data_IF_092350179740
#
_entry.id   IF_092350179740
#
_cell.length_a   1.000
_cell.length_b   1.000
_cell.length_c   1.000
_cell.angle_alpha   90.00
_cell.angle_beta   90.00
_cell.angle_gamma   90.00
#
_symmetry.space_group_name_H-M   'P 1'
#
loop_
_entity.id
_entity.type
_entity.pdbx_description
1 polymer ?
#
# COMPACT_ATOMS: atom_id res chain seq x y z
N UNK A 1 74.10 -40.38 7.66
CA UNK A 1 74.71 -39.73 6.21
C UNK A 1 74.51 -38.02 6.48
N UNK A 2 75.34 -37.48 6.37
CA UNK A 2 75.62 -36.18 6.88
C UNK A 2 75.86 -35.70 5.53
N UNK A 3 75.69 -34.45 5.25
CA UNK A 3 75.94 -33.59 4.11
C UNK A 3 76.03 -33.96 2.15
N UNK A 4 75.58 -32.82 1.73
CA UNK A 4 76.64 -31.47 1.82
C UNK A 4 75.84 -30.81 0.60
N UNK A 5 75.66 -29.23 1.08
CA UNK A 5 75.39 -28.01 0.27
C UNK A 5 76.66 -27.80 -0.76
N UNK A 6 76.47 -27.36 -2.20
CA UNK A 6 76.52 -26.34 -2.37
C UNK A 6 77.04 -26.19 -4.26
N UNK A 7 76.13 -25.12 -4.86
CA UNK A 7 77.00 -23.76 -5.65
C UNK A 7 76.51 -24.33 -7.35
N UNK A 8 75.49 -23.34 -7.58
CA UNK A 8 76.01 -22.51 -8.58
C UNK A 8 75.25 -22.89 -9.96
N UNK A 9 75.27 -21.63 -10.76
CA UNK A 9 74.99 -20.71 -11.63
C UNK A 9 73.42 -20.37 -11.87
N UNK A 10 72.99 -19.04 -12.37
CA UNK A 10 73.64 -18.34 -13.44
C UNK A 10 72.62 -16.89 -13.18
N UNK A 11 73.65 -16.10 -13.39
CA UNK A 11 73.31 -14.44 -13.50
C UNK A 11 72.50 -13.41 -13.50
N UNK A 12 72.62 -12.19 -12.98
CA UNK A 12 71.90 -11.19 -12.83
C UNK A 12 71.92 -10.25 -14.01
N UNK A 13 70.65 -9.28 -14.23
CA UNK A 13 70.60 -8.34 -15.26
C UNK A 13 69.56 -8.73 -16.24
N UNK A 14 68.05 -7.61 -16.52
CA UNK A 14 68.19 -6.63 -16.57
C UNK A 14 66.79 -5.90 -16.24
N UNK A 15 66.39 -4.87 -15.03
CA UNK A 15 65.35 -3.92 -15.21
C UNK A 15 65.19 -3.42 -16.44
N UNK A 16 64.03 -3.94 -16.64
CA UNK A 16 63.20 -2.90 -18.28
C UNK A 16 62.06 -2.48 -17.36
N UNK A 17 62.15 -1.11 -17.23
CA UNK A 17 60.87 0.00 -17.02
C UNK A 17 59.82 -0.66 -17.86
N UNK A 18 58.81 -0.94 -17.67
CA UNK A 18 57.41 -0.90 -18.30
C UNK A 18 56.88 0.38 -18.44
N UNK A 19 55.95 0.81 -19.10
CA UNK A 19 55.83 1.98 -19.56
C UNK A 19 54.57 2.65 -18.78
N UNK A 20 54.95 2.94 -17.31
CA UNK A 20 53.86 3.44 -17.03
C UNK A 20 53.07 4.90 -17.91
N UNK A 21 53.44 5.04 -18.40
CA UNK A 21 52.53 6.45 -19.49
C UNK A 21 51.38 6.23 -20.18
N UNK A 22 51.19 4.66 -21.01
CA UNK A 22 50.12 4.28 -21.25
C UNK A 22 49.17 4.10 -20.22
N UNK A 23 48.68 3.52 -19.12
CA UNK A 23 47.84 3.68 -17.89
C UNK A 23 47.22 4.93 -17.68
N UNK A 24 48.28 6.21 -17.96
CA UNK A 24 47.71 7.51 -17.66
C UNK A 24 46.71 8.15 -18.75
N UNK A 25 46.84 7.45 -19.88
CA UNK A 25 46.43 8.16 -20.93
C UNK A 25 45.26 7.32 -21.19
N UNK A 26 44.74 5.86 -21.11
CA UNK A 26 43.68 5.13 -20.53
C UNK A 26 42.80 5.51 -19.48
N UNK A 27 42.88 5.94 -18.28
CA UNK A 27 41.84 6.42 -17.23
C UNK A 27 41.31 7.39 -17.40
N UNK A 28 41.88 8.69 -17.69
CA UNK A 28 40.85 9.95 -18.21
C UNK A 28 40.20 9.77 -19.50
N UNK A 29 40.27 8.85 -20.58
CA UNK A 29 39.92 8.50 -21.99
C UNK A 29 38.64 7.37 -21.46
N UNK A 30 38.99 6.61 -20.44
CA UNK A 30 37.62 5.96 -19.89
C UNK A 30 36.58 6.61 -18.98
N UNK A 31 37.46 7.57 -18.27
CA UNK A 31 36.31 8.69 -17.19
C UNK A 31 35.63 9.60 -18.45
N UNK A 32 35.91 10.04 -19.78
CA UNK A 32 35.40 10.90 -20.50
C UNK A 32 34.19 9.92 -21.47
N UNK A 33 34.54 8.97 -21.64
CA UNK A 33 33.78 7.80 -22.33
C UNK A 33 32.42 7.62 -21.38
N UNK A 34 33.19 7.39 -19.95
CA UNK A 34 32.07 7.32 -19.01
C UNK A 34 31.30 8.41 -18.80
N UNK A 35 31.73 9.50 -18.56
CA UNK A 35 30.62 10.56 -18.87
C UNK A 35 29.97 10.77 -20.00
N UNK A 36 30.71 10.35 -20.99
CA UNK A 36 29.71 10.59 -22.69
C UNK A 36 28.57 9.49 -22.47
N UNK A 37 28.94 8.51 -21.92
CA UNK A 37 28.21 7.75 -22.07
C UNK A 37 27.02 7.62 -20.91
N UNK A 38 27.07 8.59 -19.50
CA UNK A 38 26.05 8.81 -18.63
C UNK A 38 25.64 9.74 -19.15
N UNK A 39 25.63 10.54 -20.17
CA UNK A 39 24.94 11.84 -20.73
C UNK A 39 23.90 11.90 -21.25
N UNK A 40 22.74 10.53 -20.36
CA UNK A 40 21.48 11.13 -20.99
C UNK A 40 21.16 11.90 -19.30
N UNK A 41 20.88 13.01 -19.74
CA UNK A 41 20.73 14.07 -18.22
C UNK A 41 19.51 13.10 -17.66
N UNK A 42 19.57 12.79 -16.56
CA UNK A 42 18.65 12.70 -15.36
C UNK A 42 17.36 14.52 -16.24
N UNK A 43 16.79 13.98 -16.70
CA UNK A 43 15.78 15.17 -16.99
C UNK A 43 15.25 14.98 -15.10
N UNK A 44 15.67 16.63 -14.66
CA UNK A 44 14.69 16.46 -13.56
C UNK A 44 13.63 16.16 -13.78
N UNK A 45 12.52 15.14 -12.96
CA UNK A 45 11.39 14.62 -13.27
C UNK A 45 10.24 15.80 -12.37
N UNK A 46 10.86 16.88 -12.19
CA UNK A 46 10.17 18.66 -11.70
C UNK A 46 10.75 19.58 -12.78
N UNK A 47 9.81 20.52 -13.12
CA UNK A 47 10.77 21.51 -13.11
C UNK A 47 11.42 22.42 -12.11
N UNK A 48 12.47 22.88 -11.85
CA UNK A 48 13.10 22.71 -11.10
C UNK A 48 12.99 24.57 -10.34
N UNK A 49 12.31 25.17 -11.19
CA UNK A 49 11.05 26.69 -10.92
C UNK A 49 10.45 26.53 -9.63
N UNK A 50 9.63 25.65 -9.40
CA UNK A 50 8.72 25.07 -8.36
C UNK A 50 9.41 24.41 -7.05
N UNK A 51 10.85 24.01 -7.09
CA UNK A 51 11.92 23.06 -5.65
C UNK A 51 11.75 23.82 -4.83
N UNK A 52 13.01 25.61 -5.39
CA UNK A 52 12.98 26.18 -4.00
C UNK A 52 11.98 26.46 -3.49
N UNK A 53 10.70 26.75 -3.48
CA UNK A 53 9.54 26.96 -2.53
C UNK A 53 9.74 25.80 -1.57
N UNK A 54 10.44 24.57 -1.48
CA UNK A 54 10.00 23.41 -0.74
C UNK A 54 11.47 22.90 0.44
N UNK A 55 12.24 23.62 0.06
CA UNK A 55 13.39 23.94 0.63
C UNK A 55 13.72 24.25 1.73
N UNK A 56 12.68 25.46 2.22
CA UNK A 56 12.46 25.90 3.40
C UNK A 56 12.30 25.13 4.38
N UNK A 57 11.61 23.58 4.34
CA UNK A 57 11.29 23.17 5.39
C UNK A 57 12.39 22.14 5.53
N UNK A 58 13.27 21.87 5.27
CA UNK A 58 14.65 21.49 5.65
C UNK A 58 14.94 21.65 7.07
N UNK A 59 15.37 22.67 7.06
CA UNK A 59 15.47 22.97 9.07
C UNK A 59 14.48 22.28 10.05
N UNK A 60 12.91 21.86 9.86
CA UNK A 60 12.17 21.81 10.31
C UNK A 60 12.51 20.27 10.38
N UNK A 61 13.16 19.30 9.63
CA UNK A 61 13.49 17.72 9.56
C UNK A 61 14.97 17.70 10.51
N UNK A 62 15.54 18.73 10.41
CA UNK A 62 16.92 18.97 11.42
C UNK A 62 16.56 18.13 12.10
N UNK A 63 17.36 17.02 12.81
CA UNK A 63 17.30 16.37 14.16
C UNK A 63 16.51 15.08 14.34
N UNK A 64 15.39 15.27 13.61
CA UNK A 64 14.34 14.47 13.48
C UNK A 64 14.40 12.66 13.00
N UNK A 65 13.91 11.55 14.00
CA UNK A 65 14.29 10.45 13.20
C UNK A 65 13.67 9.74 12.67
N UNK A 66 13.60 9.00 11.42
CA UNK A 66 12.55 8.23 10.48
C UNK A 66 12.36 6.89 10.71
N UNK A 67 11.44 6.24 10.09
CA UNK A 67 10.71 5.26 10.48
C UNK A 67 10.71 4.58 9.12
N UNK A 68 11.16 4.19 8.24
CA UNK A 68 10.45 3.78 6.50
C UNK A 68 10.36 2.09 6.94
N UNK A 69 9.20 1.45 5.91
CA UNK A 69 9.01 0.07 5.80
C UNK A 69 8.66 0.00 4.47
N UNK A 70 8.78 -1.88 4.03
CA UNK A 70 8.53 -1.84 2.86
C UNK A 70 7.35 -2.76 2.23
N UNK A 71 6.07 -1.58 1.89
CA UNK A 71 4.85 -2.64 1.83
C UNK A 71 4.87 -3.85 1.21
N UNK A 72 4.57 -4.73 1.05
CA UNK A 72 4.45 -6.27 -0.13
C UNK A 72 3.08 -6.77 0.54
N UNK A 73 2.83 -7.68 -0.43
CA UNK A 73 1.45 -8.18 -0.92
C UNK A 73 0.56 -7.44 -1.41
N UNK A 74 -0.73 -7.86 -1.41
CA UNK A 74 -2.09 -6.72 -1.50
C UNK A 74 -2.70 -6.00 -0.58
N UNK A 75 -3.21 -5.10 -0.81
CA UNK A 75 -3.63 -3.82 0.01
C UNK A 75 -3.91 -3.82 1.11
N UNK A 76 -4.92 -5.40 1.67
CA UNK A 76 -4.96 -5.38 3.02
C UNK A 76 -4.17 -6.09 3.76
N UNK A 77 -3.26 -6.62 3.37
CA UNK A 77 -2.08 -6.66 3.86
C UNK A 77 -1.10 -5.62 4.49
N UNK A 78 -0.85 -4.92 3.34
CA UNK A 78 -0.61 -3.46 3.34
C UNK A 78 -0.86 -2.43 4.51
N UNK A 79 -2.08 -2.67 4.46
CA UNK A 79 -2.59 -1.89 5.72
C UNK A 79 -2.34 -2.64 7.01
N UNK A 80 -2.47 -3.79 7.04
CA UNK A 80 -1.72 -4.43 8.22
C UNK A 80 -0.30 -3.98 8.36
N UNK A 81 0.33 -4.13 7.72
CA UNK A 81 1.59 -3.65 7.63
C UNK A 81 2.24 -2.02 8.28
N UNK A 82 1.03 -0.90 7.75
CA UNK A 82 0.89 0.18 7.77
C UNK A 82 0.69 -0.29 9.21
N UNK A 83 -0.67 -0.49 10.30
CA UNK A 83 -0.65 -0.47 11.58
C UNK A 83 0.37 -1.10 12.29
N UNK A 84 0.73 -2.25 12.06
CA UNK A 84 2.30 -2.65 12.63
C UNK A 84 3.58 -1.26 12.61
N UNK A 85 3.67 -0.60 11.58
CA UNK A 85 4.54 0.30 11.36
C UNK A 85 4.36 1.86 12.16
N UNK A 86 3.08 2.08 12.32
CA UNK A 86 2.86 3.26 13.16
C UNK A 86 2.74 2.92 14.42
N UNK A 87 2.46 1.60 15.31
CA UNK A 87 3.16 0.83 16.41
C UNK A 87 4.48 1.30 16.70
N UNK A 88 5.31 0.58 15.83
CA UNK A 88 6.96 0.68 15.96
C UNK A 88 7.42 2.12 15.94
N UNK A 89 6.73 2.77 15.06
CA UNK A 89 7.44 4.29 14.64
C UNK A 89 6.77 5.53 16.48
N UNK A 90 5.94 4.70 16.80
CA UNK A 90 5.29 5.22 18.42
C UNK A 90 5.62 4.94 19.39
N UNK A 91 6.59 3.36 19.54
CA UNK A 91 7.27 2.55 20.83
C UNK A 91 8.95 3.48 20.26
N UNK A 92 9.23 3.76 18.87
CA UNK A 92 10.62 4.59 19.18
C UNK A 92 10.80 5.71 18.84
N UNK A 93 9.68 6.32 18.92
CA UNK A 93 9.78 7.86 18.89
C UNK A 93 10.31 8.41 17.39
N UNK A 94 9.70 7.83 16.24
CA UNK A 94 9.73 8.35 15.10
C UNK A 94 9.20 8.72 14.37
N UNK A 95 9.03 9.21 13.29
CA UNK A 95 8.20 10.11 12.44
C UNK A 95 8.11 8.72 11.25
N UNK A 96 6.78 8.38 11.34
CA UNK A 96 6.85 7.45 9.99
C UNK A 96 6.92 7.77 8.57
N UNK A 97 7.46 7.26 7.95
CA UNK A 97 7.65 7.76 6.42
C UNK A 97 6.34 6.76 6.07
N UNK A 98 5.05 7.35 5.48
CA UNK A 98 4.37 6.61 4.76
C UNK A 98 4.43 6.40 3.17
N UNK A 99 4.26 4.83 2.86
CA UNK A 99 4.67 4.66 1.30
C UNK A 99 3.67 5.09 0.68
N UNK A 100 3.28 4.44 -0.53
CA UNK A 100 2.30 4.38 -1.58
C UNK A 100 1.63 3.06 -1.23
N UNK A 101 0.58 2.93 -1.72
CA UNK A 101 0.06 1.74 -2.14
C UNK A 101 0.81 1.11 -3.71
N UNK A 102 1.40 -0.44 -3.49
CA UNK A 102 2.33 -0.77 -4.70
C UNK A 102 1.36 -1.95 -5.19
N UNK A 103 1.17 -2.23 -5.99
CA UNK A 103 0.96 -3.12 -6.88
C UNK A 103 0.98 -4.53 -6.55
N UNK A 104 -0.34 -5.16 -6.67
CA UNK A 104 -0.27 -6.41 -6.14
C UNK A 104 0.88 -7.65 -6.61
N UNK A 105 1.29 -7.98 -5.84
CA UNK A 105 3.00 -8.85 -6.17
C UNK A 105 4.09 -8.07 -7.06
N UNK A 106 3.85 -6.72 -6.86
CA UNK A 106 5.02 -5.88 -7.23
C UNK A 106 6.49 -6.15 -5.87
N UNK A 107 6.20 -6.53 -4.92
CA UNK A 107 7.31 -7.16 -4.15
C UNK A 107 6.60 -8.18 -3.37
N UNK A 108 7.65 -8.98 -3.22
CA UNK A 108 7.37 -10.48 -2.51
C UNK A 108 8.42 -10.40 -1.32
N UNK A 109 7.89 -10.71 -0.33
CA UNK A 109 8.54 -10.82 0.87
C UNK A 109 8.90 -12.57 0.68
N UNK A 110 10.21 -13.33 0.81
CA UNK A 110 9.49 -14.49 -0.24
C UNK A 110 8.70 -15.86 0.88
N UNK A 111 7.95 -16.06 -0.22
CA UNK A 111 7.21 -17.50 0.28
C UNK A 111 7.85 -18.51 0.29
N UNK A 112 8.33 -19.27 1.37
CA UNK A 112 8.68 -20.60 1.44
C UNK A 112 7.74 -21.76 0.90
N UNK A 113 8.29 -22.28 -0.34
CA UNK A 113 9.77 -22.76 -0.82
C UNK A 113 9.25 -22.30 -2.43
N UNK A 114 8.72 -21.60 -3.16
CA UNK A 114 8.17 -20.88 -4.21
C UNK A 114 9.72 -19.97 -4.89
N UNK A 115 9.82 -19.04 -4.32
CA UNK A 115 10.69 -17.96 -4.08
C UNK A 115 11.87 -17.30 -3.72
N UNK A 116 12.95 -17.19 -4.45
CA UNK A 116 14.77 -17.32 -3.69
C UNK A 116 13.87 -15.58 -2.89
N UNK A 117 14.71 -15.69 -1.73
CA UNK A 117 14.22 -14.44 -0.67
C UNK A 117 15.39 -13.54 -0.99
N UNK A 118 14.90 -12.57 -1.69
CA UNK A 118 15.70 -10.96 -1.53
C UNK A 118 16.71 -10.97 -0.51
N UNK A 119 18.13 -10.08 -0.73
CA UNK A 119 18.43 -10.13 0.53
C UNK A 119 17.67 -8.63 0.80
N UNK A 120 17.93 -8.26 2.37
CA UNK A 120 17.13 -6.85 2.73
C UNK A 120 17.74 -5.56 1.86
N UNK A 121 18.53 -5.98 1.14
CA UNK A 121 19.23 -4.55 0.04
C UNK A 121 18.74 -4.46 -0.94
N UNK A 122 18.53 -5.70 -1.55
CA UNK A 122 17.87 -5.86 -2.64
C UNK A 122 16.13 -5.96 -2.69
N UNK A 123 15.83 -5.95 -1.57
CA UNK A 123 14.13 -5.55 -1.11
C UNK A 123 13.80 -4.54 -1.66
N UNK A 124 14.94 -3.73 -0.53
CA UNK A 124 14.64 -2.34 -0.38
C UNK A 124 14.54 -1.24 -1.47
N UNK A 125 15.59 -1.60 -2.50
CA UNK A 125 15.95 -1.04 -3.98
C UNK A 125 14.91 -1.83 -4.61
N UNK A 126 14.36 -2.86 -4.69
CA UNK A 126 13.19 -3.02 -5.50
C UNK A 126 11.59 -2.16 -5.04
N UNK A 127 11.78 -2.18 -3.91
CA UNK A 127 10.61 -1.29 -3.18
C UNK A 127 10.65 -0.08 -3.38
N UNK A 128 12.22 0.73 -3.77
CA UNK A 128 12.15 1.88 -4.03
C UNK A 128 12.03 2.26 -5.92
N UNK A 129 12.99 1.50 -5.99
CA UNK A 129 12.39 1.26 -7.86
C UNK A 129 10.88 1.46 -8.43
N UNK A 130 10.07 0.55 -7.66
CA UNK A 130 8.92 0.75 -7.78
C UNK A 130 8.32 1.90 -7.26
N UNK A 131 8.28 2.60 -6.62
CA UNK A 131 7.93 3.91 -5.97
C UNK A 131 8.44 4.58 -7.07
N UNK A 132 9.48 4.69 -7.64
CA UNK A 132 9.84 5.76 -8.45
C UNK A 132 8.95 5.54 -9.61
N UNK A 133 8.87 4.37 -10.18
CA UNK A 133 8.16 4.18 -11.08
C UNK A 133 6.69 4.58 -11.06
N UNK A 134 6.03 4.50 -10.35
CA UNK A 134 4.32 4.94 -10.10
C UNK A 134 4.39 6.71 -9.47
N UNK A 135 5.35 7.03 -9.35
CA UNK A 135 5.25 8.43 -9.41
C UNK A 135 5.80 8.95 -10.88
N UNK A 136 6.67 8.13 -12.06
CA UNK A 136 6.97 8.52 -13.21
C UNK A 136 5.73 8.29 -13.77
N UNK A 137 5.00 7.17 -14.03
CA UNK A 137 3.92 6.93 -14.70
C UNK A 137 2.48 7.66 -13.82
N UNK A 138 2.40 8.90 -12.91
CA UNK A 138 1.23 8.98 -12.46
C UNK A 138 0.43 8.21 -11.51
N UNK A 139 0.71 7.14 -11.39
CA UNK A 139 -0.23 6.19 -10.78
C UNK A 139 0.22 6.38 -9.04
N UNK A 140 1.05 7.02 -8.33
CA UNK A 140 1.44 6.66 -7.19
C UNK A 140 0.15 7.44 -6.29
N UNK A 141 -0.58 6.99 -5.32
CA UNK A 141 -1.38 6.98 -3.97
C UNK A 141 -0.89 6.30 -3.04
N UNK A 142 -0.56 7.83 -2.13
CA UNK A 142 -0.40 7.49 -1.08
C UNK A 142 -1.43 6.27 -0.02
N UNK A 143 -0.87 5.65 0.72
CA UNK A 143 -1.91 5.04 1.87
C UNK A 143 -2.53 5.65 3.02
N UNK A 144 -1.90 6.88 3.02
CA UNK A 144 -2.78 8.39 3.74
C UNK A 144 -3.61 8.86 2.53
N UNK A 145 -4.00 8.43 1.32
CA UNK A 145 -4.91 9.31 0.49
C UNK A 145 -6.18 8.25 0.80
N UNK A 146 -6.28 7.02 0.99
CA UNK A 146 -7.35 5.78 1.25
C UNK A 146 -7.23 5.84 2.40
N UNK A 147 -6.60 5.65 3.56
CA UNK A 147 -6.86 5.71 4.81
C UNK A 147 -6.95 6.88 6.04
N UNK A 148 -7.51 7.60 6.82
CA UNK A 148 -8.01 8.03 7.40
C UNK A 148 -6.98 8.37 8.36
N UNK A 149 -5.50 8.70 8.18
CA UNK A 149 -4.48 8.77 9.40
C UNK A 149 -4.78 9.67 10.60
N UNK A 150 -6.21 10.69 10.48
CA UNK A 150 -6.02 11.70 10.92
C UNK A 150 -6.35 11.35 12.53
N UNK A 151 -7.21 10.29 12.98
CA UNK A 151 -7.32 10.06 14.56
C UNK A 151 -5.60 9.56 14.97
N UNK A 152 -4.67 9.37 14.55
CA UNK A 152 -3.24 8.96 15.21
C UNK A 152 -2.58 9.80 14.64
N UNK A 153 -2.18 10.80 13.60
CA UNK A 153 -1.13 12.06 13.62
C UNK A 153 -1.66 13.13 14.29
N UNK A 154 -0.50 13.35 14.63
CA UNK A 154 -0.66 14.74 15.55
C UNK A 154 -0.65 14.41 17.07
N UNK A 155 -1.29 13.70 17.38
CA UNK A 155 -1.80 12.92 19.12
C UNK A 155 -0.20 11.81 19.29
N UNK A 156 -0.24 11.10 18.44
CA UNK A 156 0.87 9.92 18.96
C UNK A 156 2.09 9.41 17.81
N UNK A 157 1.71 10.11 16.58
CA UNK A 157 2.47 9.14 15.86
C UNK A 157 3.29 10.25 14.90
N UNK A 158 4.37 10.91 14.94
CA UNK A 158 3.96 12.37 13.35
C UNK A 158 4.24 11.34 12.11
N UNK A 159 3.43 11.38 10.96
CA UNK A 159 3.37 10.94 9.76
C UNK A 159 3.97 11.77 8.92
N UNK A 160 4.96 11.52 7.42
CA UNK A 160 5.01 12.34 6.05
C UNK A 160 5.17 11.35 5.46
N UNK A 161 4.64 11.85 3.97
CA UNK A 161 4.19 11.05 2.92
C UNK A 161 5.36 11.07 2.20
N UNK A 162 6.01 9.88 1.70
CA UNK A 162 7.33 9.15 0.87
C UNK A 162 7.22 10.46 -0.22
N UNK A 163 6.48 11.18 -0.82
CA UNK A 163 6.94 11.68 -1.90
C UNK A 163 7.65 12.87 -1.23
N UNK A 164 7.05 13.77 -0.09
CA UNK A 164 7.21 14.85 0.74
C UNK A 164 8.90 14.55 1.19
N UNK A 165 9.23 13.59 2.06
CA UNK A 165 10.38 13.38 2.89
C UNK A 165 11.34 13.00 1.69
N UNK A 166 10.93 12.14 -0.07
CA UNK A 166 11.64 12.43 -0.81
C UNK A 166 12.68 13.51 -1.21
N UNK A 167 11.10 14.90 -1.79
CA UNK A 167 11.77 15.61 -2.22
C UNK A 167 12.86 16.66 -1.15
N UNK A 168 12.84 16.31 0.12
CA UNK A 168 13.36 17.27 1.06
C UNK A 168 14.73 15.95 1.56
N UNK A 169 14.84 14.71 2.12
CA UNK A 169 15.60 14.60 2.10
C UNK A 169 17.12 14.65 1.46
N UNK A 170 17.03 14.71 0.09
CA UNK A 170 18.26 15.26 -0.94
C UNK A 170 19.13 16.25 0.03
N UNK A 171 18.76 17.06 0.67
CA UNK A 171 19.50 17.83 1.22
C UNK A 171 20.01 17.50 2.83
N UNK A 172 19.89 15.98 3.25
CA UNK A 172 20.09 15.43 4.48
C UNK A 172 21.57 14.63 4.09
N UNK A 173 22.64 15.33 4.22
CA UNK A 173 23.95 14.10 3.49
C UNK A 173 24.30 13.41 4.88
N UNK A 174 23.47 13.25 5.98
CA UNK A 174 23.98 12.18 6.85
C UNK A 174 23.99 10.70 6.39
N UNK A 175 25.39 9.80 6.75
CA UNK A 175 25.65 8.58 5.87
C UNK A 175 24.43 7.51 7.06
N UNK A 176 23.74 6.75 6.39
CA UNK A 176 23.15 5.31 6.99
C UNK A 176 23.82 5.13 8.76
N UNK A 177 23.99 5.54 9.45
CA UNK A 177 24.68 5.17 10.79
C UNK A 177 24.30 3.49 11.02
N UNK A 178 23.37 2.32 10.62
CA UNK A 178 23.21 1.13 10.62
C UNK A 178 22.41 0.93 11.31
N UNK A 179 21.37 -0.19 11.87
CA UNK A 179 20.25 -0.59 12.48
C UNK A 179 21.07 -0.66 13.97
N UNK A 180 20.06 -0.23 14.37
CA UNK A 180 19.97 -0.37 16.22
C UNK A 180 18.70 -0.74 16.90
N UNK A 181 19.13 -1.96 17.33
CA UNK A 181 18.10 -2.32 18.03
C UNK A 181 17.55 -1.94 19.75
N UNK A 182 16.91 -0.71 19.66
CA UNK A 182 16.76 -0.11 20.74
C UNK A 182 15.54 -0.47 22.29
N UNK A 183 14.88 -1.56 22.49
CA UNK A 183 14.23 -1.56 22.53
C UNK A 183 13.60 -2.75 23.34
N UNK A 184 13.47 -3.56 23.93
CA UNK A 184 12.40 -4.42 24.31
C UNK A 184 11.11 -4.47 24.70
N UNK A 185 10.77 -5.11 23.18
CA UNK A 185 8.82 -4.83 23.56
C UNK A 185 7.99 -5.16 23.75
N UNK A 186 8.44 -6.17 25.06
CA UNK A 186 7.57 -6.92 25.69
C UNK A 186 7.17 -6.00 26.84
N UNK A 187 7.83 -4.83 27.32
CA UNK A 187 7.73 -4.03 28.50
C UNK A 187 6.79 -2.68 28.03
N UNK A 188 7.04 -2.48 26.50
CA UNK A 188 5.93 -1.25 25.76
C UNK A 188 4.68 -1.58 26.13
N UNK A 189 4.12 -2.83 26.31
CA UNK A 189 2.71 -3.09 26.45
C UNK A 189 2.24 -3.25 27.81
N UNK A 190 3.20 -2.56 29.15
CA UNK A 190 2.36 -1.78 29.43
C UNK A 190 2.47 -0.73 29.52
N UNK A 191 3.01 0.26 28.67
CA UNK A 191 2.74 1.64 28.66
C UNK A 191 1.72 1.98 28.20
N UNK A 192 0.61 2.76 29.35
CA UNK A 192 -0.57 3.15 28.66
C UNK A 192 -0.76 4.54 27.39
N UNK A 193 0.13 5.06 26.99
CA UNK A 193 0.32 5.47 25.92
C UNK A 193 0.29 4.51 24.63
N UNK A 194 1.01 3.62 24.66
CA UNK A 194 1.31 2.35 23.57
C UNK A 194 0.00 1.36 23.64
N UNK A 195 -0.85 1.59 24.53
CA UNK A 195 -2.25 0.78 25.08
C UNK A 195 -3.37 2.23 24.04
N UNK A 196 -2.96 3.01 24.55
CA UNK A 196 -3.93 4.24 23.64
C UNK A 196 -3.55 3.68 22.06
N UNK A 197 -2.37 3.81 21.57
CA UNK A 197 -2.14 3.69 19.92
C UNK A 197 -3.13 2.40 20.14
N UNK A 198 -2.63 1.41 20.03
CA UNK A 198 -3.13 0.13 20.29
C UNK A 198 -4.84 -0.29 19.46
N UNK A 199 -5.53 0.42 20.82
CA UNK A 199 -6.99 0.69 20.50
C UNK A 199 -7.42 1.49 19.17
N UNK A 200 -6.88 3.20 19.26
CA UNK A 200 -6.77 3.84 17.85
C UNK A 200 -6.65 2.88 16.53
N UNK A 201 -5.46 1.92 16.97
CA UNK A 201 -4.80 0.94 15.68
C UNK A 201 -6.01 -0.28 15.42
N UNK A 202 -6.86 -0.70 15.84
CA UNK A 202 -7.74 -1.26 16.20
C UNK A 202 -8.49 -1.02 14.80
N UNK A 203 -8.98 -0.13 14.33
CA UNK A 203 -9.78 0.18 13.31
C UNK A 203 -9.33 1.53 12.80
N UNK A 204 -8.69 1.65 11.77
CA UNK A 204 -8.47 3.06 10.81
C UNK A 204 -9.57 3.02 9.75
N UNK A 205 -10.48 3.92 9.73
CA UNK A 205 -11.03 3.98 8.97
C UNK A 205 -10.58 4.47 7.22
N UNK A 206 -11.53 4.03 6.19
CA UNK A 206 -11.27 4.39 4.92
C UNK A 206 -11.33 6.31 4.97
N UNK A 207 -10.96 6.95 4.00
CA UNK A 207 -10.90 8.51 3.52
C UNK A 207 -12.48 8.40 2.92
N UNK A 208 -13.46 9.39 3.99
CA UNK A 208 -14.54 9.89 3.28
C UNK A 208 -15.25 9.59 2.36
N UNK A 209 -14.36 10.14 0.95
CA UNK A 209 -14.86 9.77 -0.39
C UNK A 209 -15.02 8.35 -1.19
N UNK A 210 -14.38 7.34 -0.27
CA UNK A 210 -14.50 6.06 -0.44
C UNK A 210 -15.84 5.59 0.33
N UNK A 211 -15.74 5.80 1.76
CA UNK A 211 -17.21 5.73 2.24
C UNK A 211 -18.34 5.86 2.36
N UNK A 212 -18.19 7.04 1.99
CA UNK A 212 -19.31 8.08 1.38
C UNK A 212 -19.89 6.95 0.29
N UNK A 213 -18.93 6.85 -1.10
CA UNK A 213 -19.20 6.17 -2.40
C UNK A 213 -19.52 4.96 -1.94
N UNK A 214 -19.13 4.01 -1.08
CA UNK A 214 -19.69 2.85 -0.90
C UNK A 214 -21.26 2.69 -0.06
N UNK A 215 -21.73 3.89 0.73
CA UNK A 215 -22.94 4.28 1.38
C UNK A 215 -23.86 4.51 0.22
N UNK A 216 -23.56 5.56 -0.82
CA UNK A 216 -24.52 5.75 -2.16
C UNK A 216 -24.67 4.82 -2.86
N UNK A 217 -24.03 3.36 -2.99
CA UNK A 217 -24.32 2.42 -3.75
C UNK A 217 -25.73 1.71 -2.72
N UNK A 218 -25.19 1.75 -1.49
CA UNK A 218 -25.89 0.90 -0.62
C UNK A 218 -27.49 1.21 -0.63
N UNK A 219 -27.89 3.06 -0.40
CA UNK A 219 -28.77 3.74 -0.88
C UNK A 219 -29.37 3.98 -1.43
N UNK A 220 -28.90 4.24 -2.55
CA UNK A 220 -29.02 4.40 -3.72
C UNK A 220 -29.44 3.47 -4.95
N UNK A 221 -28.27 2.34 -4.84
CA UNK A 221 -28.28 1.57 -5.99
C UNK A 221 -28.98 0.02 -5.47
N UNK A 222 -28.63 -0.33 -4.69
CA UNK A 222 -29.31 -1.46 -3.81
C UNK A 222 -30.75 -0.71 -3.23
N UNK A 223 -30.82 -0.10 -2.56
CA UNK A 223 -31.94 0.51 -2.02
C UNK A 223 -32.89 -0.40 -0.90
N UNK A 224 -32.85 -1.39 -0.81
CA UNK A 224 -33.37 -2.34 -0.13
C UNK A 224 -32.43 -3.15 0.95
N UNK A 225 -33.10 -3.69 1.62
CA UNK A 225 -32.19 -4.94 2.92
C UNK A 225 -31.27 -6.16 1.94
N UNK A 226 -30.28 -6.05 2.20
CA UNK A 226 -29.67 -6.91 1.43
C UNK A 226 -28.32 -7.82 1.98
N UNK A 227 -27.93 -9.14 1.62
CA UNK A 227 -27.19 -9.93 1.77
C UNK A 227 -25.52 -9.14 1.53
N UNK A 228 -24.56 -9.31 1.81
CA UNK A 228 -23.29 -9.23 1.16
C UNK A 228 -22.58 -10.52 1.75
N UNK A 229 -21.80 -11.38 -0.10
CA UNK A 229 -21.16 -12.17 0.31
C UNK A 229 -19.48 -12.13 -0.32
N UNK A 230 -18.78 -12.10 0.52
CA UNK A 230 -17.25 -12.33 0.04
C UNK A 230 -16.45 -12.74 0.09
N UNK A 231 -16.49 -13.70 -1.63
CA UNK A 231 -15.71 -14.92 -2.28
C UNK A 231 -14.45 -14.46 -2.75
N UNK A 232 -13.59 -15.06 -2.00
CA UNK A 232 -12.22 -15.26 -2.72
C UNK A 232 -11.91 -16.40 -3.33
N UNK A 233 -12.09 -17.06 -4.63
CA UNK A 233 -12.39 -17.79 -5.52
C UNK A 233 -11.10 -17.91 -6.75
N UNK A 234 -10.35 -16.77 -6.49
CA UNK A 234 -8.77 -16.56 -7.69
C UNK A 234 -7.65 -16.51 -7.15
N UNK A 235 -7.60 -16.77 -5.46
CA UNK A 235 -5.99 -16.17 -5.40
C UNK A 235 -5.55 -17.62 -4.37
N UNK A 236 -4.67 -17.67 -4.54
CA UNK A 236 -3.56 -18.57 -3.16
C UNK A 236 -3.97 -19.71 -3.25
N UNK A 237 -4.34 -20.12 -1.66
CA UNK A 237 -5.00 -20.94 -1.32
C UNK A 237 -6.66 -21.22 -1.20
N UNK A 238 -7.15 -20.40 -1.89
CA UNK A 238 -8.83 -20.44 -1.96
C UNK A 238 -9.44 -20.92 -3.16
N UNK A 239 -8.45 -21.03 -4.09
CA UNK A 239 -8.78 -21.56 -5.55
C UNK A 239 -9.26 -23.13 -5.34
N UNK A 240 -8.88 -23.99 -4.29
CA UNK A 240 -9.32 -24.96 -4.12
C UNK A 240 -10.44 -25.45 -3.24
N UNK A 241 -10.90 -24.30 -2.36
CA UNK A 241 -11.63 -24.61 -1.67
C UNK A 241 -12.92 -24.11 -1.75
N UNK A 242 -13.50 -23.75 -3.15
CA UNK A 242 -14.99 -23.20 -3.65
C UNK A 242 -16.49 -23.75 -2.70
N UNK A 243 -16.16 -25.17 -2.93
CA UNK A 243 -16.82 -25.78 -2.00
C UNK A 243 -17.22 -25.40 -1.06
N UNK A 244 -16.02 -25.13 -0.09
CA UNK A 244 -16.44 -24.65 1.14
C UNK A 244 -16.77 -23.25 1.60
N UNK A 245 -16.33 -22.26 0.72
CA UNK A 245 -16.78 -21.04 0.48
C UNK A 245 -18.28 -20.63 -0.13
N UNK A 246 -18.57 -21.48 -0.60
CA UNK A 246 -20.27 -21.83 -1.63
C UNK A 246 -21.19 -22.03 -0.30
N UNK A 247 -21.00 -23.09 0.34
CA UNK A 247 -21.27 -23.80 1.54
C UNK A 247 -21.79 -23.04 2.69
N UNK A 248 -21.29 -21.60 3.11
CA UNK A 248 -21.43 -20.91 4.35
C UNK A 248 -22.25 -20.23 3.25
N UNK A 249 -22.52 -19.54 2.30
CA UNK A 249 -23.20 -18.88 2.10
C UNK A 249 -24.71 -19.05 1.57
N UNK A 250 -24.20 -20.38 0.68
CA UNK A 250 -25.74 -21.60 0.91
C UNK A 250 -26.58 -21.85 2.26
N UNK A 251 -26.42 -21.62 3.67
CA UNK A 251 -26.56 -21.97 4.32
C UNK A 251 -27.01 -20.78 5.03
N UNK A 252 -26.62 -19.03 4.75
CA UNK A 252 -27.33 -18.59 5.21
C UNK A 252 -28.35 -17.76 4.31
N UNK A 253 -27.91 -18.39 2.88
CA UNK A 253 -29.76 -17.61 2.31
C UNK A 253 -30.22 -18.96 2.85
N UNK A 254 -30.42 -20.18 3.09
CA UNK A 254 -31.09 -20.96 3.57
C UNK A 254 -31.69 -20.16 5.15
N UNK A 255 -31.08 -19.84 5.66
CA UNK A 255 -31.37 -19.63 7.38
C UNK A 255 -32.45 -18.09 6.72
N UNK A 256 -32.27 -17.30 5.82
CA UNK A 256 -32.93 -15.56 5.53
C UNK A 256 -33.91 -16.69 4.95
N UNK A 257 -34.43 -17.66 3.99
CA UNK A 257 -35.38 -18.08 3.20
C UNK A 257 -36.52 -18.47 4.28
N UNK A 258 -35.94 -18.85 5.12
CA UNK A 258 -36.76 -20.03 6.63
C UNK A 258 -37.53 -18.55 7.29
N UNK A 259 -36.40 -18.03 7.55
CA UNK A 259 -37.02 -16.85 8.70
C UNK A 259 -37.53 -16.01 8.05
N UNK A 260 -37.66 -15.65 6.49
CA UNK A 260 -38.17 -14.26 6.25
C UNK A 260 -38.68 -15.30 4.94
N UNK A 261 -40.75 -15.00 5.15
CA UNK A 261 -41.34 -15.37 4.56
C UNK A 261 -41.37 -14.41 2.96
N UNK A 262 -40.04 -14.54 2.62
CA UNK A 262 -39.38 -13.42 1.30
C UNK A 262 -41.12 -13.12 0.09
N UNK A 263 -41.24 -11.83 0.49
CA UNK A 263 -42.71 -11.46 -0.51
C UNK A 263 -41.91 -10.87 -1.71
N UNK A 264 -40.52 -10.32 -2.04
CA UNK A 264 -39.69 -9.78 -2.74
C UNK A 264 -38.14 -10.57 -3.05
N UNK A 265 -37.22 -10.73 -3.85
CA UNK A 265 -36.61 -11.10 -4.63
C UNK A 265 -35.32 -10.76 -2.96
N UNK A 266 -34.62 -11.89 -2.69
CA UNK A 266 -33.54 -11.41 -1.68
C UNK A 266 -32.44 -10.70 -2.49
N UNK A 267 -32.02 -9.34 -2.08
CA UNK A 267 -31.06 -8.91 -2.34
C UNK A 267 -29.40 -9.10 -1.74
N UNK A 268 -28.69 -9.64 -3.09
CA UNK A 268 -27.23 -10.17 -2.30
C UNK A 268 -26.23 -9.13 -3.43
N UNK A 269 -24.87 -8.36 -2.75
CA UNK A 269 -23.85 -7.65 -2.92
C UNK A 269 -23.04 -8.59 -3.20
N UNK A 270 -22.68 -9.09 -4.42
CA UNK A 270 -21.39 -10.24 -4.60
C UNK A 270 -19.92 -9.40 -4.46
N UNK A 271 -19.04 -9.83 -4.22
CA UNK A 271 -17.30 -9.17 -3.77
C UNK A 271 -16.83 -10.26 -3.87
N UNK A 272 -16.49 -10.19 -5.53
CA UNK A 272 -15.52 -11.77 -5.66
C UNK A 272 -14.46 -11.19 -6.78
N UNK A 273 -13.39 -11.82 -6.04
CA UNK A 273 -12.15 -11.85 -7.88
C UNK A 273 -12.49 -12.82 -8.79
N UNK A 274 -13.82 -13.88 -8.92
CA UNK A 274 -13.97 -14.59 -9.99
C UNK A 274 -14.96 -13.60 -11.02
N UNK A 275 -14.85 -13.29 -12.12
CA UNK A 275 -15.25 -12.43 -13.23
C UNK A 275 -16.69 -12.91 -13.51
N UNK A 276 -17.60 -12.00 -14.04
CA UNK A 276 -19.01 -12.39 -13.91
C UNK A 276 -19.29 -13.78 -14.75
N UNK A 277 -18.25 -13.55 -16.08
CA UNK A 277 -18.27 -14.47 -17.32
C UNK A 277 -17.73 -15.69 -17.14
N UNK A 278 -16.87 -15.89 -16.31
CA UNK A 278 -16.64 -17.31 -15.11
C UNK A 278 -17.39 -18.16 -14.62
N UNK A 279 -18.80 -17.25 -14.26
CA UNK A 279 -19.98 -18.21 -13.37
C UNK A 279 -20.45 -19.07 -13.78
N UNK A 280 -20.51 -19.35 -15.09
CA UNK A 280 -20.74 -20.81 -15.77
C UNK A 280 -20.47 -21.91 -14.59
N UNK A 281 -21.66 -22.82 -14.45
CA UNK A 281 -21.22 -24.41 -13.33
C UNK A 281 -20.86 -24.00 -12.24
N UNK A 282 -21.27 -22.41 -11.65
CA UNK A 282 -20.69 -22.31 -10.59
C UNK A 282 -22.49 -22.07 -9.44
N UNK A 283 -22.17 -21.84 -8.47
CA UNK A 283 -23.26 -21.72 -7.53
C UNK A 283 -23.96 -19.74 -7.87
N UNK A 284 -22.96 -19.08 -8.03
CA UNK A 284 -23.62 -18.05 -8.54
C UNK A 284 -24.31 -17.98 -9.69
N UNK A 285 -23.76 -18.69 -10.81
CA UNK A 285 -24.54 -19.00 -11.94
C UNK A 285 -25.99 -19.55 -11.43
N UNK A 286 -26.41 -20.28 -10.73
CA UNK A 286 -27.42 -20.70 -10.18
C UNK A 286 -28.40 -19.95 -9.59
N UNK A 287 -27.68 -19.12 -8.61
CA UNK A 287 -28.69 -17.31 -8.20
C UNK A 287 -28.59 -16.39 -9.23
N UNK A 288 -28.13 -16.49 -10.22
CA UNK A 288 -28.26 -15.43 -11.44
C UNK A 288 -29.12 -15.96 -11.89
N UNK A 289 -29.22 -17.29 -12.49
CA UNK A 289 -30.19 -17.62 -13.48
C UNK A 289 -31.75 -17.51 -12.80
N UNK A 290 -31.84 -17.04 -11.27
CA UNK A 290 -33.00 -17.23 -10.39
C UNK A 290 -33.34 -15.64 -10.41
N UNK A 291 -33.87 -15.21 -11.00
CA UNK A 291 -34.04 -13.44 -10.69
C UNK A 291 -35.10 -12.78 -9.95
N UNK A 292 -36.73 -13.83 -10.10
CA UNK A 292 -37.54 -14.00 -9.50
C UNK A 292 -37.07 -13.67 -7.79
N UNK A 293 -36.34 -14.68 -7.56
CA UNK A 293 -35.93 -14.95 -6.42
C UNK A 293 -34.68 -14.35 -5.59
N UNK A 294 -33.84 -14.00 -6.54
CA UNK A 294 -32.37 -13.55 -6.03
C UNK A 294 -31.98 -12.25 -7.03
N UNK A 295 -31.84 -11.32 -6.32
CA UNK A 295 -31.32 -9.99 -7.02
C UNK A 295 -29.75 -9.23 -6.71
N UNK A 296 -28.86 -10.07 -7.84
CA UNK A 296 -27.87 -9.93 -7.39
C UNK A 296 -26.94 -8.22 -7.70
N UNK A 297 -26.18 -7.75 -7.16
CA UNK A 297 -25.39 -6.64 -7.13
C UNK A 297 -24.43 -6.80 -7.28
N UNK A 298 -22.85 -6.25 -8.27
CA UNK A 298 -21.41 -6.14 -8.61
C UNK A 298 -20.98 -4.95 -8.95
N UNK A 299 -19.88 -5.28 -8.31
CA UNK A 299 -19.34 -3.70 -8.75
C UNK A 299 -18.14 -3.99 -9.93
N UNK A 300 -17.34 -2.77 -10.87
CA UNK A 300 -16.98 -3.15 -11.59
C UNK A 300 -15.76 -1.82 -11.52
N UNK A 301 -14.29 -2.00 -12.09
CA UNK A 301 -13.65 -1.07 -12.46
C UNK A 301 -13.94 0.01 -13.23
N UNK A 302 -15.02 0.06 -13.63
CA UNK A 302 -15.67 0.49 -15.00
C UNK A 302 -16.56 1.65 -14.65
N UNK A 303 -17.56 1.00 -13.81
CA UNK A 303 -18.81 1.87 -12.95
C UNK A 303 -17.94 3.40 -12.72
N UNK A 304 -19.02 4.33 -13.29
CA UNK A 304 -18.59 5.48 -13.01
C UNK A 304 -18.51 6.07 -11.53
N UNK A 305 -19.21 5.34 -10.49
CA UNK A 305 -18.84 5.79 -9.04
C UNK A 305 -17.45 5.30 -8.54
N UNK A 306 -16.89 4.69 -9.00
CA UNK A 306 -15.58 4.28 -8.96
C UNK A 306 -14.10 5.26 -9.75
N UNK A 307 -14.59 5.81 -10.66
CA UNK A 307 -14.26 6.95 -11.63
C UNK A 307 -14.18 8.49 -10.39
N UNK A 308 -15.85 8.60 -10.42
CA UNK A 308 -15.83 9.75 -9.48
C UNK A 308 -15.45 9.89 -8.42
N UNK A 309 -15.31 8.38 -7.25
CA UNK A 309 -14.15 8.49 -6.54
C UNK A 309 -13.12 8.77 -6.36
N UNK A 310 -12.24 8.02 -7.00
CA UNK A 310 -10.76 8.54 -7.35
C UNK A 310 -10.58 9.81 -7.94
N UNK A 311 -11.57 10.41 -8.46
CA UNK A 311 -11.08 12.06 -8.62
C UNK A 311 -11.15 12.35 -7.34
N UNK A 312 -12.07 12.68 -6.90
CA UNK A 312 -12.46 13.24 -5.62
C UNK A 312 -11.52 12.68 -4.60
N UNK A 313 -10.86 11.52 -4.25
CA UNK A 313 -9.65 11.45 -3.55
C UNK A 313 -8.64 11.45 -3.60
N UNK A 314 -8.13 11.87 -5.50
CA UNK A 314 -6.63 12.51 -5.80
C UNK A 314 -6.83 13.97 -5.77
N UNK A 315 -8.13 14.49 -5.54
CA UNK A 315 -8.56 16.21 -5.44
C UNK A 315 -7.93 16.58 -3.75
N UNK A 316 -8.55 15.54 -3.13
CA UNK A 316 -8.25 15.72 -1.58
C UNK A 316 -6.71 15.99 -0.80
N UNK A 317 -6.05 15.18 -1.78
CA UNK A 317 -4.77 15.10 -1.26
C UNK A 317 -4.34 14.80 0.07
N UNK A 318 -5.03 13.83 0.56
CA UNK A 318 -4.80 13.74 2.57
C UNK A 318 -3.93 13.41 2.56
N UNK A 319 -2.74 12.79 1.72
CA UNK A 319 -1.48 12.01 1.70
C UNK A 319 -0.47 13.06 1.92
N UNK A 320 -0.57 13.95 1.61
CA UNK A 320 0.35 15.68 1.34
C UNK A 320 -0.37 16.21 2.64
N UNK A 321 -1.63 16.08 3.21
CA UNK A 321 -1.85 17.36 4.32
C UNK A 321 -1.61 16.48 5.43
N UNK A 322 -1.68 15.04 5.49
CA UNK A 322 -1.35 13.98 6.54
C UNK A 322 0.33 14.48 7.31
N UNK A 323 0.95 15.10 6.29
CA UNK A 323 1.97 15.68 7.20
C UNK A 323 2.49 16.48 8.32
N UNK A 324 3.44 16.06 8.86
CA UNK A 324 3.16 16.94 10.26
C UNK A 324 4.30 18.40 9.81
N UNK A 325 4.47 18.61 8.45
CA UNK A 325 4.39 19.86 8.09
C UNK A 325 3.25 20.82 7.59
N UNK A 326 3.30 22.11 7.88
CA UNK A 326 1.75 22.69 8.15
C UNK A 326 2.02 23.79 6.91
N UNK A 327 0.46 23.15 6.18
CA UNK A 327 0.09 23.81 4.88
C UNK A 327 0.30 25.29 4.77
N UNK A 328 1.56 25.40 4.11
CA UNK A 328 1.33 26.56 3.42
C UNK A 328 0.59 27.26 2.63
N UNK A 329 -0.36 28.16 2.79
CA UNK A 329 -1.65 28.97 2.21
C UNK A 329 -1.00 29.71 1.01
N UNK A 330 -1.18 29.18 -0.19
CA UNK A 330 -0.90 30.42 -1.19
C UNK A 330 -0.72 28.99 -2.40
N UNK A 331 -0.78 27.62 -2.30
CA UNK A 331 -0.15 27.15 -3.42
C UNK A 331 -1.79 26.56 -4.47
N UNK A 332 -2.05 27.26 -5.01
CA UNK A 332 -3.14 26.96 -6.34
C UNK A 332 -2.45 26.05 -7.09
N UNK A 333 -2.99 24.98 -6.82
CA UNK A 333 -2.45 23.28 -7.94
C UNK A 333 -3.50 23.43 -8.89
N UNK A 334 -4.35 24.70 -8.97
CA UNK A 334 -5.88 24.54 -9.63
C UNK A 334 -5.59 24.03 -11.72
N UNK A 335 -4.26 23.60 -11.84
CA UNK A 335 -4.18 23.57 -13.36
C UNK A 335 -3.43 22.23 -13.71
N UNK A 336 -3.69 20.84 -13.18
CA UNK A 336 -3.17 19.79 -13.61
C UNK A 336 -4.50 19.39 -13.93
N UNK A 337 -4.98 19.09 -15.20
CA UNK A 337 -5.44 17.55 -15.13
C UNK A 337 -4.31 16.80 -15.03
N UNK A 338 -4.47 16.04 -13.62
CA UNK A 338 -3.83 14.67 -13.41
C UNK A 338 -5.23 13.77 -14.36
N UNK A 339 -4.74 13.57 -15.65
CA UNK A 339 -5.11 11.97 -15.99
C UNK A 339 -5.28 10.97 -14.79
N UNK A 340 -6.33 10.59 -14.35
CA UNK A 340 -6.64 9.58 -13.06
C UNK A 340 -6.14 8.61 -13.38
N UNK A 341 -4.99 7.96 -13.19
CA UNK A 341 -5.26 6.72 -12.69
C UNK A 341 -5.84 6.19 -11.88
N UNK A 342 -6.62 5.05 -12.45
CA UNK A 342 -7.46 4.65 -11.53
C UNK A 342 -6.51 4.21 -10.08
N UNK A 343 -6.89 4.60 -8.84
CA UNK A 343 -5.78 3.90 -7.66
C UNK A 343 -5.88 2.77 -7.77
N UNK A 344 -4.82 1.56 -7.37
CA UNK A 344 -5.29 0.45 -7.02
C UNK A 344 -5.85 0.33 -5.85
N UNK A 345 -6.92 -0.51 -6.08
CA UNK A 345 -7.90 -1.24 -4.54
C UNK A 345 -8.62 0.17 -4.51
N UNK A 346 -9.25 0.74 -5.41
CA UNK A 346 -10.50 1.44 -4.66
C UNK A 346 -11.58 0.96 -4.81
N UNK A 347 -11.78 -0.18 -5.84
CA UNK A 347 -13.03 -0.89 -6.29
C UNK A 347 -12.98 -1.47 -5.02
N UNK A 348 -12.01 -2.42 -4.21
CA UNK A 348 -12.17 -2.90 -3.49
C UNK A 348 -12.22 -2.32 -1.78
N UNK A 349 -11.93 -1.20 -1.43
CA UNK A 349 -12.41 -0.50 -0.61
C UNK A 349 -13.80 0.25 -0.44
N UNK A 350 -14.24 0.47 -1.95
CA UNK A 350 -15.88 0.78 -2.40
C UNK A 350 -16.88 -0.53 -1.77
N UNK A 351 -16.28 -1.81 -1.94
CA UNK A 351 -16.48 -2.88 -1.97
C UNK A 351 -16.53 -3.24 -0.30
N UNK A 352 -15.77 -3.31 -0.06
CA UNK A 352 -15.89 -3.24 1.50
C UNK A 352 -16.56 -2.64 2.33
N UNK A 353 -16.74 -1.25 2.16
CA UNK A 353 -17.67 -0.18 2.67
C UNK A 353 -18.97 -0.90 1.91
N UNK A 354 -19.65 -1.18 1.06
CA UNK A 354 -20.61 -1.37 0.68
C UNK A 354 -21.01 -2.73 1.80
N UNK A 355 -20.06 -3.84 1.54
CA UNK A 355 -20.42 -4.78 2.78
C UNK A 355 -20.40 -4.67 4.20
N UNK A 356 -20.01 -3.64 4.41
CA UNK A 356 -19.95 -2.97 5.79
C UNK A 356 -21.64 -2.36 6.11
N UNK A 357 -22.40 -1.99 4.68
CA UNK A 357 -23.50 -1.66 5.08
C UNK A 357 -24.52 -2.58 4.90
N UNK A 358 -24.41 -3.81 4.70
CA UNK A 358 -25.55 -5.17 4.51
C UNK A 358 -26.10 -5.24 5.70
N UNK A 359 -27.22 -5.14 5.59
CA UNK A 359 -28.19 -5.30 7.14
C UNK A 359 -28.96 -6.70 7.08
N UNK A 360 -29.13 -7.39 5.95
CA UNK A 360 -29.27 -9.10 5.99
C UNK A 360 -28.01 -10.26 6.49
N UNK A 361 -26.74 -9.50 6.60
CA UNK A 361 -26.14 -9.93 7.39
C UNK A 361 -24.65 -9.58 6.33
N UNK A 362 -23.70 -10.65 6.98
CA UNK A 362 -22.17 -10.93 5.58
C UNK A 362 -21.97 -12.03 6.14
N UNK A 363 -21.24 -12.41 4.56
CA UNK A 363 -20.85 -13.86 4.47
C UNK A 363 -19.34 -13.72 3.73
N UNK A 364 -18.75 -14.09 4.73
CA UNK A 364 -17.14 -13.94 4.16
C UNK A 364 -16.37 -15.59 4.11
N UNK A 365 -15.16 -15.09 3.13
CA UNK A 365 -14.10 -16.43 3.06
C UNK A 365 -13.56 -16.55 4.31
N UNK A 366 -13.82 -17.55 4.70
CA UNK A 366 -12.90 -18.02 6.13
C UNK A 366 -10.90 -18.08 5.66
N UNK A 367 -10.68 -17.14 6.35
CA UNK A 367 -9.26 -17.02 6.92
C UNK A 367 -8.60 -15.56 5.50
N UNK A 368 -9.85 -14.97 5.13
CA UNK A 368 -9.64 -13.59 4.39
C UNK A 368 -9.26 -12.46 5.27
N UNK A 369 -8.65 -11.62 4.67
CA UNK A 369 -7.86 -10.48 5.88
C UNK A 369 -9.34 -9.53 5.18
N UNK A 370 -9.77 -9.95 4.13
CA UNK A 370 -10.76 -8.64 3.24
C UNK A 370 -11.74 -9.20 4.26
N UNK A 371 -12.56 -9.94 4.55
CA UNK A 371 -13.35 -10.83 5.03
C UNK A 371 -13.39 -9.94 6.85
N UNK A 372 -11.96 -10.23 7.25
CA UNK A 372 -11.66 -9.76 8.59
C UNK A 372 -11.67 -8.10 8.67
N UNK A 373 -11.89 -7.61 7.83
CA UNK A 373 -11.80 -5.93 7.62
C UNK A 373 -13.18 -5.76 7.86
N UNK A 374 -14.14 -6.66 6.72
CA UNK A 374 -15.15 -5.69 6.60
C UNK A 374 -16.05 -6.44 7.64
N UNK A 375 -15.78 -7.32 8.71
CA UNK A 375 -16.74 -7.74 9.94
C UNK A 375 -15.81 -6.18 11.00
N UNK A 376 -14.41 -5.98 11.09
CA UNK A 376 -14.20 -4.94 11.46
C UNK A 376 -14.68 -3.80 11.73
N UNK A 377 -14.70 -3.32 9.92
CA UNK A 377 -16.06 -2.06 9.63
C UNK A 377 -17.49 -2.18 10.29
N UNK A 378 -17.79 -3.82 10.25
CA UNK A 378 -19.21 -3.55 11.01
C UNK A 378 -19.09 -3.62 12.09
N UNK A 379 -18.40 -3.77 12.68
CA UNK A 379 -18.22 -3.64 14.37
C UNK A 379 -18.20 -2.16 14.88
N UNK A 380 -17.34 -1.81 14.48
CA UNK A 380 -17.47 0.17 13.96
C UNK A 380 -19.01 0.96 13.21
N UNK A 381 -19.40 0.74 13.48
CA UNK A 381 -20.83 1.08 12.14
C UNK A 381 -20.52 1.97 11.77
N UNK A 382 -19.47 1.82 10.32
CA UNK A 382 -18.62 2.75 9.37
C UNK A 382 -19.98 3.29 8.29
N UNK A 383 -20.18 2.43 8.18
CA UNK A 383 -21.17 2.19 7.06
C UNK A 383 -22.56 3.68 7.61
N UNK A 384 -22.60 3.60 8.92
CA UNK A 384 -23.72 4.60 9.60
C UNK A 384 -23.08 5.61 9.92
N UNK A 385 -21.77 5.53 10.35
CA UNK A 385 -20.69 7.10 10.85
C UNK A 385 -21.47 8.58 9.87
N UNK A 386 -22.23 9.37 9.95
CA UNK A 386 -21.74 10.71 8.65
C UNK A 386 -20.34 11.66 9.12
N UNK A 387 -20.05 11.15 7.83
CA UNK A 387 -18.51 12.61 8.07
C UNK A 387 -18.97 13.58 7.52
N UNK A 388 -19.29 14.58 8.65
CA UNK A 388 -19.42 15.64 8.27
C UNK A 388 -18.34 16.34 7.75
N UNK A 389 -18.70 17.37 6.87
CA UNK A 389 -17.30 17.77 6.12
C UNK A 389 -16.70 18.47 6.85
N UNK A 390 -15.62 18.80 7.60
CA UNK A 390 -14.82 19.69 8.61
C UNK A 390 -14.64 20.48 7.05
N UNK A 391 -14.94 21.87 7.61
CA UNK A 391 -15.20 23.29 7.42
C UNK A 391 -13.69 23.60 7.27
#
# INVERSE_FOLDING_TARGET
MDLNINRSRWRKRSQRSKPLLLVLLFVPLAVLLFSSYSSKPFKPIFPLSKISQCAAGASDLAGKRFLWYAPHSGFSNQLSELKNAILIAGILNRTLIVPPVLDHHAVALGSCPKFRVLSPSELRAKVWDHIMELIRDRRYVSMADIVDLSSIAYSTVQTIDFRVFASVWRFSLEPYKGSELYIDIHEARKDSKIQLLLNKLEHLPFASEITDAGREFAINRIKEPFLCAQLRLLDGQFKNHWKTTFSAMEQKIQSLETESKLTSPLHIFIMTDLPRSNWTGTYLANLANNPNTYQLYTLSETDEIIEQTTKKLMTAEHGMYSSFLPKREGINLKNKHCDAALPPDILLCIEETICSCASLGFVGTSGSTIAESIELMRRHNDCQQSYAPKL
#
